data_IF_124413813804
#
_entry.id   IF_124413813804
#
_cell.length_a   1.000
_cell.length_b   1.000
_cell.length_c   1.000
_cell.angle_alpha   90.00
_cell.angle_beta   90.00
_cell.angle_gamma   90.00
#
_symmetry.space_group_name_H-M   'P 1'
#
loop_
_entity.id
_entity.type
_entity.pdbx_description
1 polymer ?
#
# COMPACT_ATOMS: atom_id res chain seq x y z
N UNK A 1 -0.18 -13.44 0.69
CA UNK A 1 -0.95 -13.33 1.63
C UNK A 1 -0.95 -14.37 2.56
N UNK A 2 -1.31 -15.77 1.37
CA UNK A 2 -1.38 -17.48 2.18
C UNK A 2 0.31 -17.58 2.84
N UNK A 3 1.22 -17.03 2.19
CA UNK A 3 2.62 -16.82 2.99
C UNK A 3 2.87 -16.26 4.15
N UNK A 4 2.28 -14.87 4.25
CA UNK A 4 1.79 -14.16 5.05
C UNK A 4 1.53 -14.61 6.02
N UNK A 5 0.11 -14.90 6.52
CA UNK A 5 -0.33 -15.99 7.31
C UNK A 5 0.51 -16.95 7.54
N UNK A 6 0.98 -17.56 7.06
CA UNK A 6 2.21 -19.00 7.45
C UNK A 6 2.81 -18.81 8.34
N UNK A 7 3.80 -17.28 7.81
CA UNK A 7 4.44 -16.54 8.60
C UNK A 7 3.94 -16.22 9.69
N UNK A 8 2.99 -16.00 10.28
CA UNK A 8 2.40 -15.41 11.75
C UNK A 8 2.14 -14.30 11.36
N UNK A 9 2.28 -13.59 10.25
CA UNK A 9 1.20 -12.53 10.64
C UNK A 9 -0.78 -12.27 10.51
N UNK A 10 -1.10 -11.94 11.46
CA UNK A 10 -2.75 -11.63 11.58
C UNK A 10 -3.27 -11.24 10.80
N UNK A 11 -4.56 -11.10 10.67
CA UNK A 11 -5.30 -10.99 9.26
C UNK A 11 -5.11 -9.52 9.67
N UNK A 12 -5.77 -8.96 11.18
CA UNK A 12 -5.90 -7.65 11.53
C UNK A 12 -4.64 -6.33 11.40
N UNK A 13 -3.65 -7.70 11.17
CA UNK A 13 -2.25 -6.74 11.40
C UNK A 13 -2.22 -6.13 9.74
N UNK A 14 -3.01 -6.71 8.60
CA UNK A 14 -2.69 -6.30 7.49
C UNK A 14 -4.21 -5.48 6.93
N UNK A 15 -3.52 -4.85 6.19
CA UNK A 15 -4.31 -3.40 5.46
C UNK A 15 -4.02 -3.62 3.51
N UNK A 16 -5.61 -3.51 2.94
CA UNK A 16 -5.23 -3.18 1.41
C UNK A 16 -5.91 -1.87 0.89
N UNK A 17 -4.40 -1.44 0.74
CA UNK A 17 -4.93 0.37 0.30
C UNK A 17 -5.12 -0.15 -1.18
N UNK A 18 -6.19 1.00 -1.84
CA UNK A 18 -6.34 1.12 -3.31
C UNK A 18 -6.57 2.95 -3.57
N UNK A 19 -6.04 3.01 -4.72
CA UNK A 19 -6.52 4.66 -4.79
C UNK A 19 -8.43 4.72 -4.99
N UNK A 20 -8.79 3.71 -5.60
CA UNK A 20 -10.24 3.26 -5.72
C UNK A 20 -11.36 2.95 -4.28
N UNK A 21 -12.52 3.11 -3.88
CA UNK A 21 -13.17 2.06 -3.50
C UNK A 21 -13.11 0.45 -3.30
N UNK A 22 -14.10 -0.01 -2.87
CA UNK A 22 -13.94 -1.53 -3.06
C UNK A 22 -14.48 -1.76 -4.00
N UNK A 23 -15.90 -1.52 -4.67
CA UNK A 23 -16.67 -1.80 -5.47
C UNK A 23 -15.92 -1.50 -6.98
N UNK A 24 -14.51 -0.56 -7.35
CA UNK A 24 -14.46 0.02 -8.36
C UNK A 24 -13.14 -0.20 -8.17
N UNK A 25 -12.13 -1.28 -7.07
CA UNK A 25 -10.79 -1.93 -6.62
C UNK A 25 -10.51 -3.30 -7.68
N UNK A 26 -11.70 -4.06 -8.02
CA UNK A 26 -11.70 -4.87 -8.96
C UNK A 26 -11.38 -6.17 -7.61
N UNK A 27 -11.35 -5.91 -6.28
CA UNK A 27 -11.42 -7.29 -4.68
C UNK A 27 -12.82 -7.27 -4.32
N UNK A 28 -13.56 -6.25 -5.11
CA UNK A 28 -15.33 -6.89 -4.47
C UNK A 28 -15.23 -8.00 -4.45
N UNK A 29 -16.20 -9.13 -3.53
CA UNK A 29 -16.38 -10.26 -3.39
C UNK A 29 -14.98 -11.43 -3.75
N UNK A 30 -14.24 -10.33 -3.95
CA UNK A 30 -13.30 -11.68 -3.59
C UNK A 30 -12.42 -11.98 -2.22
N UNK A 31 -11.98 -12.76 -2.02
CA UNK A 31 -11.35 -13.55 -0.87
C UNK A 31 -9.75 -13.79 -0.85
N UNK A 32 -9.06 -12.72 -0.83
CA UNK A 32 -8.14 -13.31 -0.77
C UNK A 32 -7.12 -13.76 0.39
N UNK A 33 -6.27 -15.09 -0.01
CA UNK A 33 -5.76 -16.06 1.36
C UNK A 33 -7.22 -16.20 2.08
N UNK A 34 -8.24 -16.45 1.16
CA UNK A 34 -9.50 -16.90 1.94
C UNK A 34 -9.71 -16.22 3.01
N UNK A 35 -9.47 -15.08 3.36
CA UNK A 35 -10.01 -14.29 4.11
C UNK A 35 -11.28 -13.07 3.50
N UNK A 36 -12.17 -12.71 4.49
CA UNK A 36 -13.04 -11.86 4.09
C UNK A 36 -12.38 -9.81 4.13
N UNK A 37 -12.98 -9.23 3.14
CA UNK A 37 -12.60 -8.01 2.92
C UNK A 37 -13.58 -6.90 3.73
N UNK A 38 -13.17 -6.61 4.85
CA UNK A 38 -13.61 -5.41 5.50
C UNK A 38 -13.62 -3.92 5.35
N UNK A 39 -14.43 -3.45 4.58
CA UNK A 39 -14.03 -2.08 3.94
C UNK A 39 -14.19 -1.14 5.32
N UNK A 40 -13.27 -0.43 5.54
CA UNK A 40 -13.15 0.95 6.50
C UNK A 40 -14.14 1.65 5.96
N UNK A 41 -14.13 2.24 4.75
CA UNK A 41 -14.80 3.53 4.35
C UNK A 41 -16.49 3.07 4.43
N UNK A 42 -16.79 1.85 4.51
CA UNK A 42 -18.48 1.85 5.22
C UNK A 42 -18.56 2.47 6.03
N UNK A 43 -19.53 3.32 6.26
CA UNK A 43 -20.37 3.41 7.54
C UNK A 43 -21.07 2.23 8.60
N UNK A 44 -21.44 1.35 7.70
CA UNK A 44 -21.93 -0.16 8.48
C UNK A 44 -20.46 -1.33 8.52
N UNK A 45 -18.56 -0.85 8.87
CA UNK A 45 -18.01 -1.53 8.76
C UNK A 45 -18.42 -2.40 9.93
N UNK A 46 -18.05 -3.67 10.07
CA UNK A 46 -18.31 -4.76 11.07
C UNK A 46 -17.52 -5.16 11.86
N UNK A 47 -17.30 -5.65 13.12
CA UNK A 47 -16.58 -5.31 14.22
C UNK A 47 -15.76 -6.35 13.43
N UNK A 48 -14.33 -5.75 13.84
CA UNK A 48 -13.27 -6.64 13.03
C UNK A 48 -13.41 -8.37 13.52
N UNK A 49 -13.35 -9.22 12.48
CA UNK A 49 -13.10 -10.80 12.85
C UNK A 49 -11.95 -11.45 12.65
N UNK A 50 -11.66 -12.54 13.51
CA UNK A 50 -10.21 -13.93 13.06
C UNK A 50 -10.16 -13.78 11.90
N UNK A 51 -10.94 -13.42 11.37
CA UNK A 51 -10.92 -13.97 9.39
C UNK A 51 -10.73 -12.55 8.10
N UNK A 52 -11.13 -11.84 8.95
CA UNK A 52 -11.16 -10.45 8.30
C UNK A 52 -9.59 -9.43 8.16
N UNK A 53 -9.53 -9.14 6.64
CA UNK A 53 -8.28 -7.99 6.64
C UNK A 53 -9.25 -7.06 6.01
N UNK A 54 -8.92 -5.63 6.38
CA UNK A 54 -8.94 -4.45 6.40
C UNK A 54 -8.79 -3.60 5.19
N UNK A 55 -9.82 -3.17 4.42
CA UNK A 55 -9.64 -2.68 3.09
C UNK A 55 -9.88 -1.37 3.43
N UNK A 56 -8.95 -0.43 2.87
CA UNK A 56 -9.47 1.06 2.64
C UNK A 56 -8.72 2.03 1.78
N UNK A 57 -9.24 3.08 0.94
CA UNK A 57 -8.97 4.06 0.01
C UNK A 57 -7.61 4.74 0.67
N UNK A 58 -6.90 4.96 0.33
CA UNK A 58 -5.58 5.76 0.80
C UNK A 58 -5.85 6.99 0.81
N UNK A 59 -7.23 7.66 0.61
CA UNK A 59 -7.64 8.98 1.19
C UNK A 59 -7.90 9.01 2.36
N UNK A 60 -8.89 7.98 2.28
CA UNK A 60 -9.64 7.68 3.86
C UNK A 60 -8.55 7.36 4.80
N UNK A 61 -7.43 6.76 4.20
CA UNK A 61 -6.63 5.96 5.38
C UNK A 61 -5.94 6.90 6.31
N UNK A 62 -6.22 8.13 6.79
CA UNK A 62 -5.43 9.12 7.41
C UNK A 62 -5.19 8.65 8.93
N UNK A 63 -3.78 8.97 9.43
CA UNK A 63 -3.54 8.75 10.61
C UNK A 63 -4.01 7.16 11.45
N UNK A 64 -3.58 6.29 10.25
CA UNK A 64 -3.92 5.12 10.90
C UNK A 64 -2.56 4.22 10.17
N UNK A 65 -2.16 3.38 11.02
CA UNK A 65 -0.95 2.39 10.48
C UNK A 65 -1.31 0.98 10.70
N UNK A 66 -0.84 0.01 9.94
CA UNK A 66 -0.71 -1.28 9.93
C UNK A 66 0.92 -2.09 9.38
N UNK A 67 0.93 -3.29 10.18
CA UNK A 67 2.23 -3.77 10.49
C UNK A 67 2.59 -3.92 8.53
N UNK A 68 1.73 -4.59 8.23
CA UNK A 68 1.60 -5.09 6.62
C UNK A 68 0.58 -4.31 5.96
N UNK A 69 1.06 -3.40 4.82
CA UNK A 69 0.13 -2.60 3.69
C UNK A 69 0.28 -3.31 2.85
N UNK A 70 -0.99 -4.12 2.23
CA UNK A 70 -0.68 -4.58 0.49
C UNK A 70 -1.71 -3.01 -0.33
N UNK A 71 -0.54 -2.32 -0.90
CA UNK A 71 -1.12 -1.57 -2.15
C UNK A 71 -1.55 -2.48 -3.58
N UNK A 72 -2.61 -1.84 -3.67
CA UNK A 72 -3.64 -2.43 -4.54
C UNK A 72 -4.28 -2.04 -6.18
N UNK A 73 -3.29 -2.39 -6.83
CA UNK A 73 -3.97 -1.70 -8.16
C UNK A 73 -3.84 -0.01 -8.64
N UNK A 74 -2.31 0.10 -8.00
CA UNK A 74 -2.14 1.55 -8.32
C UNK A 74 -1.81 1.94 -9.72
N UNK A 75 -1.97 3.37 -9.67
CA UNK A 75 -2.04 3.63 -11.42
C UNK A 75 -1.40 5.08 -11.45
N UNK A 76 -1.21 5.78 -12.07
CA UNK A 76 -0.71 7.66 -12.83
C UNK A 76 -0.19 7.72 -11.25
N UNK A 77 1.71 6.84 -11.26
CA UNK A 77 2.79 7.00 -10.70
C UNK A 77 3.24 8.35 -10.35
N UNK A 78 3.48 8.76 -12.19
CA UNK A 78 3.86 10.17 -12.06
C UNK A 78 3.53 11.17 -11.97
N UNK A 79 2.19 11.08 -11.96
CA UNK A 79 1.10 12.56 -11.47
C UNK A 79 1.68 13.36 -10.38
N UNK A 80 2.06 14.50 -10.02
CA UNK A 80 2.26 15.26 -8.83
C UNK A 80 1.20 15.04 -7.27
N UNK A 81 0.03 15.05 -7.76
CA UNK A 81 -1.07 15.10 -6.28
C UNK A 81 -1.19 13.54 -6.43
N UNK A 82 -0.68 12.34 -7.00
CA UNK A 82 -1.25 11.01 -6.91
C UNK A 82 -0.14 10.33 -6.20
N UNK A 83 1.27 10.85 -6.68
CA UNK A 83 2.02 10.69 -6.37
C UNK A 83 2.46 10.98 -4.77
N UNK A 84 1.74 12.48 -3.77
CA UNK A 84 2.22 12.35 -2.46
C UNK A 84 0.91 11.66 -1.90
N UNK A 85 -0.33 11.05 -2.53
CA UNK A 85 -1.27 10.71 -2.11
C UNK A 85 -0.40 8.86 -1.59
N UNK A 86 -0.02 8.82 -3.11
CA UNK A 86 0.95 7.21 -2.95
C UNK A 86 2.24 7.28 -1.83
N UNK A 87 2.12 8.26 -1.97
CA UNK A 87 3.59 8.52 -0.70
C UNK A 87 2.74 8.16 0.98
N UNK A 88 2.01 9.14 1.09
CA UNK A 88 1.00 9.01 2.23
C UNK A 88 0.27 7.99 2.38
N UNK A 89 -0.06 6.85 1.81
CA UNK A 89 -0.62 5.53 1.82
C UNK A 89 0.47 4.59 1.91
N UNK A 90 1.95 4.79 1.25
CA UNK A 90 2.55 3.13 1.22
C UNK A 90 3.68 3.31 2.49
N UNK A 91 3.97 5.00 3.34
CA UNK A 91 3.73 4.84 4.36
C UNK A 91 3.58 4.85 5.55
N UNK A 92 2.39 4.00 5.16
CA UNK A 92 1.53 3.51 6.77
C UNK A 92 2.03 1.95 7.01
N UNK A 93 2.90 1.74 6.30
CA UNK A 93 3.62 0.05 6.62
C UNK A 93 4.38 0.64 7.71
N UNK A 94 4.46 -0.36 8.81
CA UNK A 94 5.11 -0.57 9.43
C UNK A 94 6.13 -1.74 9.14
N UNK A 95 5.88 -2.43 8.81
CA UNK A 95 7.03 -4.03 8.83
C UNK A 95 6.85 -4.56 7.38
N UNK A 96 5.89 -4.26 6.69
CA UNK A 96 6.26 -5.13 5.28
C UNK A 96 5.18 -3.82 4.23
N UNK A 97 5.28 -3.63 3.28
CA UNK A 97 5.15 -3.17 2.06
C UNK A 97 5.09 -3.73 0.76
N UNK A 98 3.80 -4.40 0.29
CA UNK A 98 3.75 -4.95 -1.13
C UNK A 98 3.29 -4.23 -2.22
N UNK A 99 3.73 -4.18 -3.23
CA UNK A 99 3.04 -3.22 -4.00
C UNK A 99 2.57 -4.15 -5.14
N UNK A 100 1.50 -4.20 -5.19
CA UNK A 100 0.52 -4.96 -6.48
C UNK A 100 0.20 -3.96 -7.64
N UNK A 101 0.90 -3.94 -8.73
CA UNK A 101 0.76 -3.13 -10.00
C UNK A 101 0.39 -3.54 -11.64
N UNK A 102 -0.45 -2.85 -12.05
CA UNK A 102 -0.48 -3.47 -13.12
C UNK A 102 0.67 -2.78 -13.78
N UNK A 103 0.86 -4.56 -15.35
CA UNK A 103 2.22 -4.08 -15.95
C UNK A 103 2.67 -3.11 -16.62
N UNK A 104 1.39 -2.35 -16.98
CA UNK A 104 1.40 -0.98 -17.87
C UNK A 104 2.62 0.23 -17.12
N UNK A 105 2.35 0.04 -15.65
CA UNK A 105 3.47 1.19 -14.29
C UNK A 105 4.09 0.71 -14.66
N UNK A 106 5.36 -0.63 -15.04
CA UNK A 106 6.50 -1.34 -15.09
C UNK A 106 7.41 -0.29 -15.24
N UNK A 107 6.96 0.92 -16.48
CA UNK A 107 8.27 1.72 -16.57
C UNK A 107 7.90 3.20 -16.18
N UNK A 108 7.22 3.47 -15.78
CA UNK A 108 6.75 4.18 -14.96
C UNK A 108 7.77 4.23 -13.05
N UNK A 109 7.04 3.17 -12.50
CA UNK A 109 7.75 2.79 -11.54
C UNK A 109 9.42 2.54 -12.03
N UNK A 110 10.31 1.89 -12.84
CA UNK A 110 11.56 1.85 -13.57
C UNK A 110 11.96 3.52 -13.28
N UNK A 111 11.20 4.51 -14.07
CA UNK A 111 11.88 5.46 -14.31
C UNK A 111 11.82 6.74 -12.81
N UNK A 112 10.87 6.35 -11.96
CA UNK A 112 10.85 7.07 -10.61
C UNK A 112 11.84 6.53 -9.76
N UNK A 113 12.15 4.96 -9.91
CA UNK A 113 13.47 4.78 -9.11
C UNK A 113 14.88 5.04 -9.21
N UNK A 114 14.99 5.02 -10.93
CA UNK A 114 15.86 6.08 -11.47
C UNK A 114 15.96 7.58 -11.14
N UNK A 115 15.10 7.99 -11.10
CA UNK A 115 15.27 9.43 -10.66
C UNK A 115 15.43 9.92 -9.59
N UNK A 116 14.64 8.92 -8.09
CA UNK A 116 15.03 8.89 -6.78
C UNK A 116 16.36 8.52 -6.60
N UNK A 117 17.26 7.05 -7.24
CA UNK A 117 18.59 7.07 -6.80
C UNK A 117 19.49 7.90 -7.40
N UNK A 118 19.33 8.67 -8.54
CA UNK A 118 20.16 9.95 -8.84
C UNK A 118 20.00 10.21 -7.66
N UNK A 119 19.25 11.20 -6.91
CA UNK A 119 18.79 11.81 -5.93
C UNK A 119 19.69 12.07 -4.88
N UNK A 120 19.28 10.23 -4.18
CA UNK A 120 20.34 9.80 -3.24
C UNK A 120 21.87 10.15 -4.01
N UNK A 121 22.09 9.78 -4.82
CA UNK A 121 23.87 9.43 -5.39
C UNK A 121 23.87 10.70 -5.08
N UNK A 122 23.30 11.68 -5.52
CA UNK A 122 23.90 13.10 -5.06
C UNK A 122 23.96 13.67 -3.49
N UNK A 123 22.61 13.57 -2.87
CA UNK A 123 22.99 13.62 -1.50
C UNK A 123 24.03 13.30 -0.58
N UNK A 124 24.17 11.93 -0.68
CA UNK A 124 25.53 11.09 -0.28
C UNK A 124 26.75 12.04 -1.06
N UNK A 125 26.71 12.42 -1.72
CA UNK A 125 28.36 12.67 -2.74
C UNK A 125 28.63 14.16 -2.32
N UNK A 126 27.63 14.95 -1.78
CA UNK A 126 27.50 16.46 -0.97
C UNK A 126 27.87 16.16 0.57
N UNK A 127 27.51 14.93 1.31
CA UNK A 127 27.73 14.74 2.66
C UNK A 127 29.39 15.19 3.01
N UNK A 128 29.19 16.50 3.58
CA UNK A 128 31.06 16.45 4.45
C UNK A 128 31.79 15.25 5.09
N UNK A 129 32.52 14.61 4.90
CA UNK A 129 33.55 13.51 5.71
C UNK A 129 33.34 14.22 6.85
N UNK A 130 32.95 13.76 7.68
CA UNK A 130 33.00 13.88 9.57
C UNK A 130 34.19 13.29 9.39
N UNK A 131 35.18 14.64 10.17
CA UNK A 131 36.14 14.06 10.66
C UNK A 131 36.47 14.03 11.93
#
# INVERSE_FOLDING_TARGET
MRELLKDGVRAEDIVILSQRKLSSSGLEGSSPGGLTIRDLCSDEAPAHGDRQIDFCTMHAFKGLERRAVIAWNMAELETPDLERLHYCGLSRARSLLMILLPERERNAVKRQFERNSAVVVRALAQQPTRA
#
